data_IF_889384926525
#
_entry.id   IF_889384926525
#
_cell.length_a   1.000
_cell.length_b   1.000
_cell.length_c   1.000
_cell.angle_alpha   90.00
_cell.angle_beta   90.00
_cell.angle_gamma   90.00
#
_symmetry.space_group_name_H-M   'P 1'
#
loop_
_entity.id
_entity.type
_entity.pdbx_description
1 polymer ?
#
# COMPACT_ATOMS: atom_id res chain seq x y z
N UNK A 1 7.04 2.12 20.73
CA UNK A 1 8.38 1.54 19.97
C UNK A 1 8.93 0.69 20.56
N UNK A 2 10.07 0.85 22.02
CA UNK A 2 11.00 -0.03 22.50
C UNK A 2 10.05 -1.66 22.67
N UNK A 3 8.79 -1.48 22.95
CA UNK A 3 8.55 -2.98 23.26
C UNK A 3 8.59 -3.88 21.75
N UNK A 4 8.66 -3.33 20.66
CA UNK A 4 8.35 -3.90 19.47
C UNK A 4 9.90 -4.65 18.61
N UNK A 5 10.63 -4.04 19.56
CA UNK A 5 11.92 -3.90 19.22
C UNK A 5 12.13 -5.32 20.07
N UNK A 6 12.45 -5.61 20.85
CA UNK A 6 12.50 -6.32 22.20
C UNK A 6 11.84 -7.40 21.46
N UNK A 7 10.53 -7.56 21.82
CA UNK A 7 9.69 -8.71 20.72
C UNK A 7 10.12 -9.28 19.61
N UNK A 8 10.69 -8.44 18.39
CA UNK A 8 11.21 -9.10 17.23
C UNK A 8 12.85 -9.86 17.94
N UNK A 9 13.68 -8.99 18.57
CA UNK A 9 15.05 -9.57 19.43
C UNK A 9 14.77 -11.24 19.63
N UNK A 10 13.49 -11.44 20.46
CA UNK A 10 13.32 -12.47 21.24
C UNK A 10 12.81 -13.34 19.96
N UNK A 11 11.85 -13.03 19.18
CA UNK A 11 11.10 -14.10 18.04
C UNK A 11 12.20 -14.50 16.86
N UNK A 12 13.46 -13.38 16.79
CA UNK A 12 14.52 -13.82 15.65
C UNK A 12 15.33 -14.23 16.03
N UNK A 13 15.52 -15.22 17.43
CA UNK A 13 16.39 -16.68 17.94
C UNK A 13 15.37 -17.64 17.24
N UNK A 14 14.41 -17.84 16.89
CA UNK A 14 13.73 -18.68 16.16
C UNK A 14 14.12 -18.95 14.81
N UNK A 15 13.84 -17.79 14.27
CA UNK A 15 14.22 -18.35 12.95
C UNK A 15 14.64 -17.07 11.94
N UNK A 16 15.46 -17.28 11.31
CA UNK A 16 16.29 -16.19 10.38
C UNK A 16 15.89 -16.31 8.94
N UNK A 17 15.13 -17.36 8.79
CA UNK A 17 14.92 -17.03 7.34
C UNK A 17 13.94 -16.33 6.55
N UNK A 18 14.68 -15.61 5.16
CA UNK A 18 13.72 -14.90 4.77
C UNK A 18 15.35 -13.68 4.01
N UNK A 19 14.45 -12.22 3.87
CA UNK A 19 15.29 -11.40 3.17
C UNK A 19 14.88 -10.17 3.29
N UNK A 20 16.27 -9.29 3.13
CA UNK A 20 15.96 -7.89 3.27
C UNK A 20 16.14 -7.48 1.46
N UNK A 21 15.91 -6.94 0.58
CA UNK A 21 15.91 -7.37 -0.53
C UNK A 21 16.53 -6.02 -1.56
N UNK A 22 15.34 -4.56 -1.00
CA UNK A 22 16.15 -2.87 -1.61
C UNK A 22 15.95 -2.19 0.18
N UNK A 23 16.98 -1.42 -0.35
CA UNK A 23 16.87 0.21 0.95
C UNK A 23 17.05 1.35 0.16
N UNK A 24 16.23 1.92 0.98
CA UNK A 24 16.62 3.73 0.56
C UNK A 24 17.40 4.48 1.82
N UNK A 25 18.12 4.76 1.26
CA UNK A 25 19.16 5.73 2.34
C UNK A 25 19.19 7.08 2.12
N UNK A 26 19.07 7.85 2.91
CA UNK A 26 19.46 9.41 3.47
C UNK A 26 21.00 9.87 4.07
N UNK A 27 21.89 9.99 3.49
CA UNK A 27 23.26 10.00 4.37
C UNK A 27 23.52 11.31 5.46
N UNK A 28 23.14 12.41 4.91
CA UNK A 28 22.85 13.56 5.27
C UNK A 28 22.41 13.69 7.23
N UNK A 29 21.27 12.63 7.08
CA UNK A 29 20.89 12.28 8.56
C UNK A 29 20.70 10.93 9.06
N UNK A 30 21.87 10.41 8.40
CA UNK A 30 21.91 8.33 8.66
C UNK A 30 21.19 7.87 8.23
N UNK A 31 19.81 8.14 7.56
CA UNK A 31 18.62 7.40 7.28
C UNK A 31 18.62 6.40 6.38
N UNK A 32 18.07 4.89 7.41
CA UNK A 32 18.10 3.78 6.39
C UNK A 32 16.01 3.53 6.40
N UNK A 33 15.83 3.23 5.10
CA UNK A 33 14.38 2.85 5.18
C UNK A 33 14.10 1.56 4.58
N UNK A 34 13.75 0.73 5.26
CA UNK A 34 13.43 -0.86 4.44
C UNK A 34 11.77 -0.66 3.66
N UNK A 35 11.27 -0.54 2.46
CA UNK A 35 10.80 -0.19 1.77
C UNK A 35 9.41 -1.41 2.11
N UNK A 36 8.63 -1.55 2.27
CA UNK A 36 7.15 -2.58 2.49
C UNK A 36 6.19 -2.12 1.49
N UNK A 37 5.86 -2.56 0.61
CA UNK A 37 4.18 -2.11 -0.17
C UNK A 37 3.29 -2.18 0.84
N UNK A 38 2.15 -1.22 0.78
CA UNK A 38 1.02 -1.37 1.02
C UNK A 38 1.14 -0.81 2.71
N UNK A 39 2.02 -0.10 3.08
CA UNK A 39 2.11 -0.24 4.84
C UNK A 39 2.56 1.39 4.52
N UNK A 40 2.14 2.17 3.69
CA UNK A 40 2.62 3.91 3.93
C UNK A 40 3.84 4.04 2.99
N UNK A 41 4.79 3.02 1.72
CA UNK A 41 5.97 3.53 1.57
C UNK A 41 5.68 4.12 0.47
N UNK A 42 4.57 4.71 -0.44
CA UNK A 42 4.61 6.13 -1.16
C UNK A 42 4.50 7.29 0.16
N UNK A 43 3.96 7.34 1.12
CA UNK A 43 4.83 8.63 2.27
C UNK A 43 6.06 8.48 2.39
N UNK A 44 6.70 7.59 2.85
CA UNK A 44 8.35 7.16 3.01
C UNK A 44 9.01 7.76 1.94
N UNK A 45 8.77 7.08 0.45
CA UNK A 45 9.01 7.16 -0.62
C UNK A 45 9.10 9.50 -1.05
N UNK A 46 8.10 9.47 -0.92
CA UNK A 46 7.87 10.82 -0.76
C UNK A 46 8.82 11.80 0.23
N UNK A 47 8.86 11.19 1.32
CA UNK A 47 9.51 12.16 2.24
C UNK A 47 10.91 12.08 1.78
N UNK A 48 11.83 10.79 1.30
CA UNK A 48 12.76 10.69 1.00
C UNK A 48 13.16 11.62 -0.59
N UNK A 49 12.27 11.50 -1.50
CA UNK A 49 12.87 12.69 -2.52
C UNK A 49 12.82 13.47 -2.36
N UNK A 50 12.00 14.40 -1.37
CA UNK A 50 11.85 15.74 -0.69
C UNK A 50 13.36 15.81 -0.11
N UNK A 51 13.74 14.92 0.91
CA UNK A 51 15.24 15.41 1.23
C UNK A 51 16.01 15.39 0.61
N UNK A 52 15.84 14.35 -0.55
CA UNK A 52 16.94 14.14 -1.54
C UNK A 52 16.76 15.61 -2.59
N UNK A 53 15.99 16.51 -2.47
CA UNK A 53 15.65 17.40 -3.60
C UNK A 53 15.55 16.77 -4.93
N UNK A 54 15.23 15.28 -4.94
CA UNK A 54 14.93 14.28 -6.30
C UNK A 54 13.14 15.03 -6.47
N UNK A 55 12.94 16.37 -6.63
CA UNK A 55 11.75 16.09 -7.12
C UNK A 55 11.13 16.33 -8.82
N UNK A 56 11.85 16.23 -9.32
CA UNK A 56 12.12 16.20 -10.98
C UNK A 56 12.20 17.32 -11.47
N UNK A 57 10.80 17.82 -11.97
CA UNK A 57 10.54 19.65 -12.43
C UNK A 57 9.51 19.86 -11.49
N UNK A 58 8.92 19.33 -10.62
CA UNK A 58 7.62 19.72 -9.76
C UNK A 58 8.08 20.70 -8.65
N UNK A 59 7.76 21.96 -8.28
CA UNK A 59 8.57 22.93 -7.86
C UNK A 59 7.42 22.88 -6.37
N UNK A 60 8.05 21.74 -5.27
CA UNK A 60 6.98 21.53 -4.04
C UNK A 60 7.73 22.08 -2.49
N UNK A 61 6.86 22.74 -1.90
CA UNK A 61 7.19 22.96 -0.90
C UNK A 61 6.98 21.72 0.69
N UNK A 62 6.33 20.95 0.05
CA UNK A 62 5.88 19.91 0.89
C UNK A 62 6.24 18.02 0.28
N UNK A 63 6.28 16.97 0.92
CA UNK A 63 6.23 15.99 0.56
C UNK A 63 5.26 15.23 -0.17
N UNK A 64 4.11 15.85 0.15
CA UNK A 64 2.60 15.56 -0.31
C UNK A 64 2.47 16.13 -1.68
N UNK A 65 2.61 17.09 -1.65
CA UNK A 65 2.62 17.30 -3.16
C UNK A 65 2.99 16.94 -4.60
N UNK A 66 4.25 15.77 -3.89
CA UNK A 66 5.19 15.09 -4.93
C UNK A 66 3.43 13.87 -5.39
N UNK A 67 3.65 14.47 -7.05
CA UNK A 67 2.82 13.12 -7.60
C UNK A 67 3.18 11.23 -7.32
N UNK A 68 1.90 10.70 -6.96
CA UNK A 68 2.44 9.48 -6.89
C UNK A 68 3.04 9.00 -8.14
N UNK A 69 2.77 9.03 -9.51
CA UNK A 69 3.37 8.75 -10.68
C UNK A 69 4.40 9.08 -10.89
N UNK A 70 4.97 10.18 -10.49
CA UNK A 70 6.78 10.20 -10.23
C UNK A 70 7.23 9.10 -8.89
N UNK A 71 6.39 9.42 -7.80
CA UNK A 71 7.05 8.75 -6.59
C UNK A 71 7.49 7.18 -6.93
N UNK A 72 6.65 6.70 -7.84
CA UNK A 72 6.50 5.74 -8.34
C UNK A 72 7.49 5.12 -9.77
N UNK A 73 7.28 5.96 -10.70
CA UNK A 73 7.67 5.43 -11.96
C UNK A 73 8.46 6.89 -12.22
N UNK A 74 9.05 7.49 -11.56
CA UNK A 74 9.41 9.19 -12.16
C UNK A 74 10.99 8.78 -12.35
N UNK A 75 12.31 9.60 -13.14
CA UNK A 75 13.34 9.28 -12.99
C UNK A 75 13.86 9.98 -11.80
N UNK A 76 14.84 9.36 -11.57
CA UNK A 76 15.47 9.20 -9.73
C UNK A 76 16.86 9.51 -10.26
N UNK A 77 17.55 10.74 -10.04
CA UNK A 77 18.92 11.30 -10.30
C UNK A 77 20.07 11.15 -8.70
N UNK A 78 19.26 11.19 -7.47
CA UNK A 78 19.80 11.80 -6.34
C UNK A 78 19.28 9.76 -5.56
N UNK A 79 18.03 9.87 -5.10
CA UNK A 79 17.44 9.08 -4.57
C UNK A 79 17.67 7.74 -5.33
N UNK A 80 18.90 7.22 -4.45
CA UNK A 80 19.11 5.50 -5.02
C UNK A 80 18.17 4.64 -4.10
N UNK A 81 17.89 3.42 -5.00
CA UNK A 81 17.63 2.01 -4.04
C UNK A 81 18.78 1.43 -4.07
N UNK A 82 19.02 0.81 -3.30
CA UNK A 82 20.58 -0.29 -2.92
C UNK A 82 19.87 -1.56 -2.68
N UNK A 83 20.48 -2.52 -2.93
CA UNK A 83 20.25 -4.17 -2.63
C UNK A 83 21.04 -3.94 -1.42
N UNK A 84 20.38 -4.70 -0.60
CA UNK A 84 20.86 -4.62 1.02
C UNK A 84 22.06 -5.41 1.11
N UNK A 85 22.18 -6.48 0.64
CA UNK A 85 23.31 -7.57 0.72
C UNK A 85 24.75 -7.43 -0.10
N UNK A 86 24.39 -6.19 -1.03
CA UNK A 86 25.54 -5.43 -1.48
C UNK A 86 26.43 -4.42 -0.64
N UNK A 87 25.42 -3.65 0.51
CA UNK A 87 26.08 -2.82 1.21
C UNK A 87 26.88 -3.42 2.52
N UNK A 88 27.85 -2.20 2.62
CA UNK A 88 29.11 -2.58 3.87
C UNK A 88 28.11 -3.01 5.10
N UNK A 89 28.01 -3.93 5.88
CA UNK A 89 28.14 -4.01 7.54
C UNK A 89 28.58 -2.63 8.24
N UNK A 90 29.31 -2.22 8.26
CA UNK A 90 30.14 -1.15 8.55
C UNK A 90 29.18 0.69 8.06
N UNK A 91 28.37 0.13 6.74
CA UNK A 91 27.90 1.58 6.06
C UNK A 91 26.40 1.32 7.28
N UNK A 92 26.13 0.45 7.15
CA UNK A 92 24.44 -0.02 7.48
C UNK A 92 24.29 0.14 9.05
N UNK A 93 25.83 -0.03 9.90
CA UNK A 93 25.34 0.26 11.15
C UNK A 93 25.46 1.48 11.85
N UNK A 94 26.02 2.50 11.11
CA UNK A 94 25.70 4.10 11.05
C UNK A 94 24.84 4.50 11.18
N UNK A 95 23.22 3.87 10.16
CA UNK A 95 22.54 4.26 9.64
C UNK A 95 21.43 4.29 11.21
N UNK A 96 20.44 5.16 11.19
CA UNK A 96 19.18 5.01 11.89
C UNK A 96 18.33 4.20 10.99
N UNK A 97 18.30 2.92 10.79
CA UNK A 97 17.26 2.14 10.34
C UNK A 97 15.43 1.76 10.92
N UNK A 98 14.83 2.26 10.12
CA UNK A 98 13.31 2.10 10.21
C UNK A 98 12.41 1.48 9.14
N UNK A 99 11.64 1.00 9.49
CA UNK A 99 10.85 0.36 8.75
C UNK A 99 8.89 0.17 9.16
N UNK A 100 8.52 0.17 8.29
CA UNK A 100 6.68 0.20 8.54
C UNK A 100 6.07 -1.04 8.26
N UNK A 101 5.17 -1.57 8.98
CA UNK A 101 4.39 -2.69 8.85
C UNK A 101 2.66 -2.18 8.41
N UNK A 102 2.06 -3.67 8.82
CA UNK A 102 0.60 -4.06 8.50
C UNK A 102 0.13 -5.16 9.07
N UNK A 103 -1.02 -4.94 9.32
CA UNK A 103 -1.64 -6.59 9.26
C UNK A 103 -1.97 -7.68 8.04
N UNK A 104 -0.96 -8.47 7.96
CA UNK A 104 -1.10 -9.58 6.47
C UNK A 104 -2.57 -9.70 6.34
N UNK A 105 -3.50 -9.62 6.87
CA UNK A 105 -5.02 -9.54 6.08
C UNK A 105 -5.52 -8.50 5.91
N UNK A 106 -5.10 -7.25 6.72
CA UNK A 106 -5.65 -5.55 6.05
C UNK A 106 -4.61 -5.38 4.95
N UNK A 107 -3.17 -5.50 4.78
CA UNK A 107 -2.47 -6.03 3.96
C UNK A 107 -2.79 -6.41 2.57
N UNK A 108 -3.26 -7.42 2.51
CA UNK A 108 -4.05 -8.23 1.16
C UNK A 108 -5.17 -7.47 0.60
N UNK A 109 -6.38 -6.96 1.82
CA UNK A 109 -6.95 -6.66 1.08
C UNK A 109 -6.89 -5.14 0.23
N UNK A 110 -6.02 -4.52 0.95
CA UNK A 110 -4.98 -3.12 0.50
C UNK A 110 -4.73 -3.83 -1.02
N UNK A 111 -3.88 -4.69 -0.86
CA UNK A 111 -3.07 -5.24 -2.32
C UNK A 111 -4.50 -5.53 -3.34
N UNK A 112 -5.56 -6.13 -2.67
CA UNK A 112 -6.80 -6.68 -3.99
C UNK A 112 -7.37 -4.84 -4.66
N UNK A 113 -7.87 -4.35 -3.70
CA UNK A 113 -8.75 -3.34 -3.47
C UNK A 113 -7.80 -2.24 -4.99
N UNK A 114 -6.60 -1.79 -4.48
CA UNK A 114 -5.57 -0.94 -5.57
C UNK A 114 -5.31 -1.95 -6.78
N UNK A 115 -4.68 -2.72 -6.93
CA UNK A 115 -4.30 -3.85 -7.51
C UNK A 115 -5.39 -4.36 -8.67
N UNK A 116 -6.41 -4.74 -8.33
CA UNK A 116 -7.61 -6.03 -9.01
C UNK A 116 -8.75 -5.20 -9.06
N UNK A 117 -8.76 -4.99 -7.84
CA UNK A 117 -10.56 -3.78 -8.40
C UNK A 117 -10.75 -2.51 -8.91
N UNK A 118 -8.75 -2.01 -8.72
CA UNK A 118 -8.49 -0.93 -9.49
C UNK A 118 -7.74 -1.49 -11.11
N UNK A 119 -7.72 -0.68 -11.99
CA UNK A 119 -7.31 -1.19 -13.27
C UNK A 119 -5.57 -1.11 -13.24
N UNK A 120 -5.09 -1.63 -12.32
CA UNK A 120 -3.08 -1.46 -11.99
C UNK A 120 -2.72 -2.64 -12.48
N UNK A 121 -2.99 -3.94 -12.27
CA UNK A 121 -2.91 -5.09 -12.51
C UNK A 121 -3.71 -6.19 -13.40
N UNK A 122 -4.66 -5.57 -14.10
CA UNK A 122 -5.69 -5.80 -15.48
C UNK A 122 -4.95 -6.56 -16.35
N UNK A 123 -3.24 -6.33 -16.64
CA UNK A 123 -2.83 -6.83 -17.68
C UNK A 123 -2.52 -8.77 -17.32
N UNK A 124 -1.18 -8.96 -17.35
CA UNK A 124 -0.39 -10.15 -17.26
C UNK A 124 -1.09 -10.68 -15.58
N UNK A 125 -1.32 -10.14 -14.82
CA UNK A 125 -1.39 -10.60 -13.56
C UNK A 125 -2.69 -11.25 -13.47
N UNK A 126 -4.01 -10.42 -13.73
CA UNK A 126 -5.17 -10.75 -13.51
C UNK A 126 -5.67 -11.76 -14.39
N UNK A 127 -5.31 -11.55 -16.03
CA UNK A 127 -5.40 -12.75 -16.84
C UNK A 127 -4.87 -13.72 -16.54
N UNK A 128 -3.64 -14.15 -16.08
CA UNK A 128 -3.28 -15.04 -15.65
C UNK A 128 -4.31 -15.54 -14.66
N UNK A 129 -4.93 -14.77 -13.63
CA UNK A 129 -5.77 -15.52 -12.32
C UNK A 129 -7.10 -16.13 -13.26
N UNK A 130 -7.59 -14.71 -14.46
CA UNK A 130 -8.57 -15.48 -15.19
C UNK A 130 -8.60 -16.70 -15.76
N UNK A 131 -7.34 -17.25 -16.34
CA UNK A 131 -6.97 -18.29 -17.35
C UNK A 131 -7.21 -19.38 -15.87
N UNK A 132 -7.27 -19.12 -15.10
CA UNK A 132 -7.22 -20.53 -13.71
C UNK A 132 -8.56 -20.94 -13.45
N UNK A 133 -9.31 -19.88 -13.92
CA UNK A 133 -11.19 -20.44 -14.14
C UNK A 133 -11.46 -21.91 -14.69
N UNK A 134 -12.38 -22.57 -13.91
CA UNK A 134 -12.71 -23.70 -14.25
C UNK A 134 -14.03 -23.35 -15.66
N UNK A 135 -14.26 -22.41 -15.36
CA UNK A 135 -15.69 -22.45 -16.67
C UNK A 135 -15.44 -21.10 -17.40
N UNK A 136 -16.10 -21.43 -18.70
CA UNK A 136 -15.94 -21.21 -20.01
C UNK A 136 -16.17 -18.92 -19.95
N UNK A 137 -14.80 -18.61 -19.60
CA UNK A 137 -14.67 -17.08 -19.60
C UNK A 137 -15.53 -16.22 -20.55
N UNK A 138 -15.96 -15.48 -20.51
CA UNK A 138 -16.31 -13.96 -21.22
C UNK A 138 -15.19 -13.55 -21.62
N UNK A 139 -15.22 -13.04 -22.67
CA UNK A 139 -14.08 -12.32 -23.43
C UNK A 139 -13.53 -11.65 -23.47
N UNK A 140 -14.55 -10.73 -22.43
CA UNK A 140 -13.74 -9.21 -21.76
C UNK A 140 -12.61 -9.43 -20.67
N UNK A 141 -13.61 -10.27 -19.51
CA UNK A 141 -12.92 -10.88 -18.35
C UNK A 141 -11.35 -11.25 -19.17
N UNK A 142 -11.61 -12.19 -20.11
CA UNK A 142 -10.01 -12.84 -20.39
C UNK A 142 -9.51 -11.58 -21.41
N UNK A 143 -9.80 -10.41 -21.58
CA UNK A 143 -9.01 -9.80 -22.26
C UNK A 143 -8.75 -8.41 -21.53
N UNK A 144 -9.19 -8.32 -20.48
CA UNK A 144 -9.50 -7.36 -19.41
C UNK A 144 -9.08 -7.67 -17.95
N UNK A 145 -9.16 -8.74 -17.32
CA UNK A 145 -8.47 -9.32 -16.15
C UNK A 145 -9.26 -7.98 -15.32
N UNK A 146 -10.62 -7.43 -15.56
CA UNK A 146 -11.26 -6.71 -14.63
C UNK A 146 -12.38 -6.69 -13.96
N UNK A 147 -12.73 -8.26 -13.48
CA UNK A 147 -13.56 -9.00 -13.00
C UNK A 147 -13.12 -10.17 -11.60
N UNK A 148 -11.78 -10.22 -11.30
CA UNK A 148 -10.57 -10.96 -10.41
C UNK A 148 -11.25 -10.68 -9.13
N UNK A 149 -11.82 -11.73 -8.70
CA UNK A 149 -12.49 -11.43 -7.13
C UNK A 149 -11.67 -11.49 -6.04
N UNK A 150 -11.92 -11.06 -4.85
CA UNK A 150 -10.98 -11.44 -3.90
C UNK A 150 -10.51 -12.39 -3.33
N UNK A 151 -10.93 -13.40 -3.61
CA UNK A 151 -10.76 -14.79 -3.45
C UNK A 151 -9.91 -15.42 -4.35
N UNK A 152 -10.43 -15.26 -5.58
CA UNK A 152 -9.17 -15.52 -6.68
C UNK A 152 -7.70 -15.20 -6.34
N UNK A 153 -7.95 -13.81 -6.12
CA UNK A 153 -7.32 -13.12 -6.00
C UNK A 153 -5.73 -13.82 -5.13
N UNK A 154 -6.96 -14.40 -3.41
CA UNK A 154 -6.25 -15.23 -2.58
C UNK A 154 -5.06 -16.64 -2.87
N UNK A 155 -5.93 -17.26 -3.57
CA UNK A 155 -5.84 -18.07 -4.31
C UNK A 155 -4.81 -18.21 -5.22
N UNK A 156 -4.67 -17.10 -5.64
CA UNK A 156 -2.95 -16.61 -6.85
C UNK A 156 -1.90 -16.71 -5.52
N UNK A 157 -2.37 -15.76 -4.52
CA UNK A 157 -1.19 -15.53 -3.49
C UNK A 157 -0.53 -16.73 -2.89
N UNK A 158 -1.83 -17.66 -2.64
CA UNK A 158 -1.06 -19.01 -2.35
C UNK A 158 -0.48 -20.29 -3.32
N UNK A 159 -0.72 -19.86 -4.61
CA UNK A 159 0.17 -20.69 -5.28
C UNK A 159 1.27 -20.31 -6.02
N UNK A 160 1.40 -19.34 -5.42
CA UNK A 160 3.24 -18.36 -5.75
C UNK A 160 4.15 -19.13 -4.05
N UNK A 161 3.49 -19.76 -3.15
CA UNK A 161 3.92 -20.23 -2.30
C UNK A 161 5.73 -20.62 -2.35
N UNK A 162 5.81 -21.39 -3.09
CA UNK A 162 7.00 -21.71 -3.82
C UNK A 162 8.00 -20.78 -4.36
N UNK A 163 7.60 -19.72 -4.64
CA UNK A 163 8.49 -19.03 -5.38
C UNK A 163 8.63 -17.79 -4.59
N UNK A 164 8.77 -17.42 -2.90
CA UNK A 164 8.71 -16.64 -2.00
C UNK A 164 10.01 -16.03 -1.85
N UNK A 165 11.27 -16.45 -2.26
CA UNK A 165 12.84 -15.99 -2.24
C UNK A 165 12.43 -15.15 -4.05
N UNK A 166 11.63 -15.44 -4.52
CA UNK A 166 12.23 -15.06 -6.14
C UNK A 166 11.17 -13.71 -6.41
N UNK A 167 11.54 -12.63 -6.13
CA UNK A 167 10.98 -11.57 -6.06
C UNK A 167 10.37 -10.98 -7.82
N UNK A 168 10.84 -11.48 -8.85
CA UNK A 168 10.16 -11.90 -9.56
C UNK A 168 9.13 -12.69 -10.33
N UNK A 169 8.99 -13.38 -9.35
CA UNK A 169 7.36 -14.20 -9.81
C UNK A 169 6.58 -13.43 -8.48
N UNK A 170 6.97 -13.65 -7.13
CA UNK A 170 6.24 -13.03 -6.10
C UNK A 170 6.29 -11.92 -6.18
N UNK A 171 5.24 -10.87 -6.30
CA UNK A 171 5.13 -9.64 -6.35
C UNK A 171 5.03 -8.67 -5.12
N UNK A 172 5.81 -7.96 -4.51
CA UNK A 172 5.86 -7.14 -3.37
C UNK A 172 5.00 -6.71 -2.90
N UNK A 173 3.66 -6.42 -3.34
CA UNK A 173 2.57 -5.96 -3.38
C UNK A 173 1.91 -6.92 -2.30
N UNK A 174 1.79 -8.22 -2.17
CA UNK A 174 1.29 -9.28 -1.76
C UNK A 174 2.57 -10.38 -0.79
N UNK A 175 3.83 -10.22 -1.31
CA UNK A 175 4.69 -10.87 -0.24
C UNK A 175 4.96 -10.85 0.91
N UNK A 176 4.55 -11.78 1.57
CA UNK A 176 5.01 -11.77 3.57
C UNK A 176 6.49 -10.81 3.30
N UNK A 177 6.36 -9.85 4.75
CA UNK A 177 7.04 -8.82 4.83
C UNK A 177 8.33 -9.91 5.48
N UNK A 178 8.34 -11.10 5.38
CA UNK A 178 9.72 -11.36 5.80
C UNK A 178 10.56 -11.95 4.66
N UNK A 179 10.03 -11.38 3.65
CA UNK A 179 10.77 -11.85 2.20
C UNK A 179 11.17 -10.52 1.55
N UNK A 180 10.78 -9.29 2.28
CA UNK A 180 11.23 -7.69 2.08
C UNK A 180 11.55 -7.30 2.18
N UNK A 181 11.99 -7.30 3.53
CA UNK A 181 12.63 -6.75 4.83
C UNK A 181 12.29 -7.40 6.21
N UNK A 182 13.06 -8.83 6.25
CA UNK A 182 13.23 -9.52 7.28
C UNK A 182 14.13 -8.22 8.46
N UNK A 183 13.02 -8.74 9.67
CA UNK A 183 13.45 -7.79 11.03
C UNK A 183 14.73 -8.15 11.58
N UNK A 184 14.77 -9.57 11.31
CA UNK A 184 15.56 -10.19 11.96
C UNK A 184 17.41 -9.47 11.48
N UNK A 185 17.44 -9.43 9.86
CA UNK A 185 18.50 -9.41 9.56
C UNK A 185 18.70 -7.75 9.25
N UNK A 186 17.58 -6.74 8.91
CA UNK A 186 17.25 -5.68 8.83
C UNK A 186 17.81 -4.65 10.01
N UNK A 187 17.19 -5.21 11.08
CA UNK A 187 17.55 -4.75 12.67
C UNK A 187 16.67 -3.51 12.80
N UNK A 188 15.58 -2.84 12.42
CA UNK A 188 15.65 -1.58 12.53
C UNK A 188 15.66 -1.19 14.14
N UNK A 189 15.94 0.23 14.42
CA UNK A 189 15.24 1.04 15.56
C UNK A 189 14.56 1.30 15.78
N UNK A 190 13.55 1.39 14.51
CA UNK A 190 11.99 1.78 14.57
C UNK A 190 11.13 1.23 13.72
N UNK A 191 10.17 0.53 14.07
CA UNK A 191 8.82 0.06 13.67
C UNK A 191 7.85 0.84 13.80
N UNK A 192 7.25 1.21 12.64
CA UNK A 192 6.10 2.27 12.53
C UNK A 192 4.81 0.71 12.02
N UNK A 193 3.37 0.98 12.44
CA UNK A 193 2.33 0.51 12.27
C UNK A 193 1.24 1.38 11.27
N UNK A 194 1.04 0.88 10.23
CA UNK A 194 -0.54 1.05 9.73
C UNK A 194 -0.92 1.94 10.54
N UNK A 195 -1.65 0.77 11.29
CA UNK A 195 -2.99 1.03 12.24
C UNK A 195 -2.28 2.04 13.22
N UNK A 196 -1.09 2.63 13.14
CA UNK A 196 -1.08 3.86 14.80
C UNK A 196 0.39 4.60 13.74
N UNK A 197 -0.46 4.95 12.17
CA UNK A 197 0.80 5.65 10.72
C UNK A 197 0.72 7.01 11.62
N UNK A 198 -0.48 7.94 12.05
CA UNK A 198 0.20 8.85 12.14
C UNK A 198 1.31 9.44 13.52
N UNK A 199 0.70 8.81 15.00
CA UNK A 199 1.51 8.76 15.33
C UNK A 199 3.02 8.29 15.68
N UNK A 200 3.32 7.31 15.02
CA UNK A 200 4.34 6.28 14.04
C UNK A 200 5.57 6.93 13.66
N UNK A 201 4.29 7.67 12.68
CA UNK A 201 5.09 8.69 11.52
C UNK A 201 5.85 10.03 12.44
N UNK A 202 5.18 10.61 12.80
CA UNK A 202 5.81 12.28 13.75
C UNK A 202 6.42 11.88 14.48
N UNK A 203 6.59 10.12 15.52
CA UNK A 203 7.95 9.81 16.07
C UNK A 203 8.76 9.58 15.53
N UNK A 204 8.81 8.53 14.74
CA UNK A 204 9.76 8.90 13.68
C UNK A 204 10.70 9.80 13.33
N UNK A 205 9.83 10.76 12.71
CA UNK A 205 10.28 11.93 11.75
C UNK A 205 10.95 12.79 13.03
N UNK A 206 10.89 12.92 14.05
CA UNK A 206 11.27 13.71 15.01
C UNK A 206 12.19 13.07 15.33
N UNK A 207 12.85 11.58 15.61
CA UNK A 207 13.32 11.11 15.72
C UNK A 207 14.68 10.86 14.97
N UNK A 208 14.77 11.46 13.72
CA UNK A 208 15.27 11.36 12.41
C UNK A 208 15.77 12.48 12.21
N UNK A 209 15.53 13.87 12.98
CA UNK A 209 15.40 15.43 13.16
C UNK A 209 14.79 16.05 11.52
N UNK A 210 13.81 15.34 11.45
CA UNK A 210 13.63 15.98 9.56
C UNK A 210 12.13 16.93 9.96
N UNK A 211 12.00 16.67 11.04
CA UNK A 211 10.50 17.98 11.40
C UNK A 211 10.40 19.28 10.03
N UNK A 212 11.34 19.91 9.69
CA UNK A 212 11.51 20.89 8.88
C UNK A 212 10.49 20.56 7.67
N UNK A 213 10.53 18.90 7.09
CA UNK A 213 9.84 18.75 6.22
C UNK A 213 8.17 18.78 6.19
N UNK A 214 7.73 19.70 7.14
CA UNK A 214 6.37 19.86 7.19
C UNK A 214 6.45 21.45 7.54
N UNK A 215 7.10 22.40 7.96
CA UNK A 215 7.50 23.33 8.33
C UNK A 215 6.56 24.27 7.16
N UNK A 216 5.79 24.33 6.42
CA UNK A 216 4.99 24.77 5.37
C UNK A 216 3.77 23.47 5.04
N UNK A 217 3.27 22.78 6.42
CA UNK A 217 2.17 22.17 5.94
C UNK A 217 1.16 22.32 6.83
N UNK A 218 -0.12 23.33 6.62
CA UNK A 218 -1.34 23.61 6.84
C UNK A 218 -2.10 22.94 7.82
N UNK A 219 -1.36 21.56 8.29
CA UNK A 219 -2.12 20.94 9.56
C UNK A 219 -2.64 19.41 8.51
N UNK A 220 -2.71 18.38 9.40
CA UNK A 220 -3.08 17.09 9.37
C UNK A 220 -4.63 16.76 8.43
N UNK A 221 -5.20 18.02 8.80
CA UNK A 221 -6.76 17.97 7.90
C UNK A 221 -6.42 18.17 5.95
N UNK A 222 -5.52 18.64 5.22
CA UNK A 222 -5.37 18.77 4.26
C UNK A 222 -4.49 17.07 3.51
N UNK A 223 -3.89 16.41 4.29
CA UNK A 223 -3.60 14.75 4.05
C UNK A 223 -4.23 13.83 3.65
N UNK A 224 -5.74 13.58 4.30
CA UNK A 224 -6.70 13.16 3.40
C UNK A 224 -7.23 13.53 2.52
N UNK A 225 -7.09 14.96 2.26
CA UNK A 225 -7.62 15.29 0.72
C UNK A 225 -6.82 15.51 -0.67
N UNK A 226 -5.34 15.17 0.27
CA UNK A 226 -4.32 15.01 -1.05
C UNK A 226 -3.99 13.69 -1.46
N UNK A 227 -4.33 12.65 -0.41
CA UNK A 227 -4.33 11.18 -0.81
C UNK A 227 -5.22 10.92 -1.69
N UNK A 228 -6.59 11.38 -1.27
CA UNK A 228 -7.94 11.50 -2.12
C UNK A 228 -7.61 12.10 -3.90
N UNK A 229 -7.08 13.01 -3.74
CA UNK A 229 -6.86 13.89 -5.20
C UNK A 229 -5.83 12.86 -5.92
N UNK A 230 -4.51 12.43 -5.08
CA UNK A 230 -3.40 11.86 -5.57
C UNK A 230 -4.12 10.42 -6.13
N UNK A 231 -4.75 9.33 -5.45
CA UNK A 231 -5.95 8.40 -6.41
C UNK A 231 -6.50 8.75 -7.41
N UNK A 232 -7.36 9.75 -7.28
CA UNK A 232 -8.22 10.13 -8.46
C UNK A 232 -7.01 10.18 -9.85
N UNK A 233 -6.42 11.21 -9.55
CA UNK A 233 -5.37 11.82 -10.71
C UNK A 233 -4.22 10.19 -11.31
N UNK A 234 -3.97 9.63 -10.66
CA UNK A 234 -3.21 8.27 -10.74
C UNK A 234 -4.46 7.46 -11.32
N UNK A 235 -5.54 7.02 -10.53
CA UNK A 235 -6.48 6.16 -11.71
C UNK A 235 -7.29 6.66 -13.03
N UNK A 236 -7.70 7.93 -13.10
CA UNK A 236 -7.81 8.49 -14.28
C UNK A 236 -7.16 8.60 -15.26
N UNK A 237 -5.29 9.27 -14.85
CA UNK A 237 -4.49 8.66 -16.25
C UNK A 237 -4.54 7.18 -15.90
N UNK A 238 -4.79 6.54 -15.64
CA UNK A 238 -4.62 4.54 -15.94
C UNK A 238 -5.45 4.22 -17.17
N UNK A 239 -6.81 4.54 -16.99
CA UNK A 239 -8.03 4.42 -17.95
C UNK A 239 -7.50 5.06 -19.38
N UNK A 240 -6.28 5.84 -19.69
CA UNK A 240 -5.72 6.45 -21.11
C UNK A 240 -4.84 4.96 -21.61
N UNK A 241 -4.21 4.71 -20.49
CA UNK A 241 -3.15 3.82 -21.12
C UNK A 241 -4.12 2.42 -22.07
N UNK A 242 -3.02 2.07 -22.91
CA UNK A 242 -3.30 1.11 -23.88
C UNK A 242 -3.85 -0.87 -22.97
N UNK A 243 -3.51 -0.04 -22.28
CA UNK A 243 -3.70 -1.76 -21.13
C UNK A 243 -5.29 -1.79 -20.68
N UNK A 244 -6.04 -0.25 -20.58
CA UNK A 244 -7.10 -0.50 -19.91
C UNK A 244 -8.03 0.36 -20.59
N UNK A 245 -7.72 1.22 -21.50
CA UNK A 245 -8.57 1.94 -22.74
C UNK A 245 -9.90 1.27 -23.14
N UNK A 246 -9.72 -0.09 -23.25
CA UNK A 246 -11.00 -0.51 -24.01
C UNK A 246 -11.50 -0.89 -22.95
N UNK A 247 -11.46 -1.52 -21.68
CA UNK A 247 -11.60 -1.98 -20.86
C UNK A 247 -13.03 -1.27 -19.32
N UNK A 248 -12.27 0.04 -19.29
CA UNK A 248 -12.82 0.62 -18.31
C UNK A 248 -13.20 2.46 -18.74
N UNK A 249 -14.50 2.67 -18.45
CA UNK A 249 -15.43 3.81 -18.98
C UNK A 249 -14.64 4.83 -17.77
N UNK A 250 -14.41 5.99 -18.06
CA UNK A 250 -14.53 6.48 -16.71
C UNK A 250 -15.47 6.47 -15.61
N UNK A 251 -17.02 6.62 -16.06
CA UNK A 251 -18.11 6.54 -15.19
C UNK A 251 -17.98 5.35 -14.62
N UNK A 252 -17.79 4.19 -14.90
CA UNK A 252 -17.30 2.71 -14.77
C UNK A 252 -15.86 3.12 -13.45
N UNK A 253 -15.09 3.61 -13.72
CA UNK A 253 -13.83 3.85 -13.26
C UNK A 253 -14.20 4.40 -11.83
N UNK A 254 -15.17 5.94 -12.10
CA UNK A 254 -15.96 6.61 -10.29
C UNK A 254 -16.41 5.28 -10.04
N UNK A 255 -17.64 4.73 -10.18
CA UNK A 255 -17.68 3.64 -9.47
C UNK A 255 -17.07 2.90 -8.68
N UNK A 256 -15.86 2.24 -9.15
CA UNK A 256 -15.14 1.36 -8.45
C UNK A 256 -14.50 2.28 -7.95
N UNK A 257 -13.52 3.68 -8.30
CA UNK A 257 -12.86 4.85 -6.95
C UNK A 257 -13.89 4.78 -5.91
N UNK A 258 -15.20 5.26 -6.05
CA UNK A 258 -16.07 5.42 -4.82
C UNK A 258 -16.27 4.28 -3.85
N UNK A 259 -16.35 3.45 -4.54
CA UNK A 259 -16.58 2.27 -3.56
C UNK A 259 -14.98 1.80 -2.54
N UNK A 260 -13.86 2.16 -3.77
CA UNK A 260 -12.61 1.64 -2.84
C UNK A 260 -12.57 3.29 -1.60
N UNK A 261 -13.12 4.25 -1.89
CA UNK A 261 -13.44 5.17 -0.83
C UNK A 261 -14.12 4.51 -0.12
N UNK A 262 -15.45 4.19 -0.10
CA UNK A 262 -16.32 3.75 0.80
C UNK A 262 -15.73 2.70 1.70
N UNK A 263 -14.87 1.47 0.72
CA UNK A 263 -14.29 0.67 1.34
C UNK A 263 -12.85 1.08 2.47
N UNK A 264 -12.35 1.88 2.34
CA UNK A 264 -11.16 2.02 3.53
C UNK A 264 -11.69 3.61 4.05
N UNK A 265 -13.15 3.79 4.15
CA UNK A 265 -13.10 4.52 5.53
C UNK A 265 -13.11 6.04 4.93
N UNK A 266 -12.97 6.63 3.66
CA UNK A 266 -13.03 7.75 3.39
C UNK A 266 -14.01 8.52 3.28
N UNK A 267 -14.79 7.86 2.18
CA UNK A 267 -16.52 8.16 2.43
C UNK A 267 -17.82 7.11 3.03
N UNK A 268 -18.46 7.88 3.25
CA UNK A 268 -19.70 6.47 4.02
C UNK A 268 -20.47 5.98 3.22
N UNK A 269 -20.51 4.76 3.42
CA UNK A 269 -21.53 4.13 2.81
C UNK A 269 -22.92 4.38 1.96
N UNK A 270 -23.42 4.58 0.91
CA UNK A 270 -24.53 4.43 0.44
C UNK A 270 -24.27 5.71 -0.33
N UNK A 271 -23.64 6.70 -0.22
CA UNK A 271 -22.98 8.05 -0.78
C UNK A 271 -22.90 7.97 -2.31
N UNK A 272 -22.99 6.72 -3.00
CA UNK A 272 -22.56 6.49 -3.89
C UNK A 272 -23.90 7.14 -5.20
N UNK A 273 -24.74 7.23 -4.93
CA UNK A 273 -25.96 8.35 -5.45
C UNK A 273 -25.69 9.49 -6.05
N UNK A 274 -24.94 10.28 -5.75
CA UNK A 274 -23.84 11.54 -5.82
C UNK A 274 -23.36 11.18 -7.06
N UNK A 275 -23.38 10.11 -8.02
CA UNK A 275 -22.56 9.92 -9.09
C UNK A 275 -23.27 9.89 -10.31
N UNK A 276 -24.27 9.67 -9.53
CA UNK A 276 -26.13 9.57 -10.95
C UNK A 276 -25.85 11.06 -11.63
N UNK A 277 -26.49 11.18 -12.71
CA UNK A 277 -26.53 12.73 -13.64
C UNK A 277 -25.64 12.80 -14.48
N UNK A 278 -24.19 12.18 -14.02
CA UNK A 278 -22.79 13.10 -14.77
C UNK A 278 -22.69 12.33 -15.95
N UNK A 279 -23.04 12.63 -17.13
CA UNK A 279 -22.60 12.13 -18.21
C UNK A 279 -21.25 12.22 -18.66
N UNK A 280 -20.68 11.14 -18.72
CA UNK A 280 -18.60 11.65 -19.21
C UNK A 280 -17.83 12.13 -17.77
N UNK A 281 -18.00 11.23 -16.90
CA UNK A 281 -17.02 11.54 -15.64
C UNK A 281 -15.66 11.89 -16.07
N UNK A 282 -15.40 13.30 -15.16
CA UNK A 282 -13.58 13.62 -15.79
C UNK A 282 -13.09 13.56 -14.15
N UNK A 283 -11.84 13.03 -14.64
CA UNK A 283 -11.05 13.40 -13.24
C UNK A 283 -11.60 14.49 -12.15
N UNK A 284 -11.56 15.67 -12.68
CA UNK A 284 -11.62 16.88 -11.64
C UNK A 284 -12.95 17.44 -10.96
N UNK A 285 -14.18 17.09 -12.01
CA UNK A 285 -15.64 16.55 -11.43
C UNK A 285 -15.95 15.51 -10.66
N UNK A 286 -15.13 14.07 -10.84
CA UNK A 286 -15.02 13.38 -10.06
C UNK A 286 -14.51 13.60 -8.37
N UNK A 287 -12.94 14.37 -8.50
CA UNK A 287 -12.70 14.74 -7.22
C UNK A 287 -13.62 15.72 -6.54
N UNK A 288 -14.26 16.39 -7.41
CA UNK A 288 -15.01 17.56 -6.67
C UNK A 288 -16.22 17.34 -6.14
N UNK A 289 -16.51 16.06 -5.88
CA UNK A 289 -17.75 15.58 -5.71
C UNK A 289 -17.56 14.62 -4.58
N UNK A 290 -16.39 13.59 -4.34
CA UNK A 290 -15.00 13.07 -3.72
C UNK A 290 -15.14 13.85 -2.34
N UNK A 291 -14.35 15.33 -2.21
CA UNK A 291 -14.32 15.99 -1.54
C UNK A 291 -15.28 17.00 -0.81
N UNK A 292 -16.70 16.83 -1.22
CA UNK A 292 -17.73 17.97 -0.91
C UNK A 292 -18.43 16.65 0.05
N UNK A 293 -18.19 15.82 -0.57
CA UNK A 293 -18.57 14.38 -0.01
C UNK A 293 -18.15 13.88 1.19
N UNK A 294 -16.69 14.24 1.46
CA UNK A 294 -15.43 13.98 2.42
C UNK A 294 -15.53 15.09 3.72
N UNK A 295 -15.86 16.10 2.97
CA UNK A 295 -16.01 17.46 4.04
C UNK A 295 -17.60 17.41 4.73
N UNK A 296 -18.43 17.21 3.85
CA UNK A 296 -19.56 17.08 4.69
C UNK A 296 -19.63 15.94 6.07
N UNK A 297 -18.88 14.97 5.98
CA UNK A 297 -19.43 13.72 6.37
C UNK A 297 -17.86 13.80 7.95
N UNK A 298 -17.30 14.71 7.37
CA UNK A 298 -16.07 14.80 8.77
C UNK A 298 -16.05 14.76 10.04
N UNK A 299 -17.16 15.22 10.43
CA UNK A 299 -17.56 14.82 12.39
C UNK A 299 -17.65 13.21 12.25
N UNK A 300 -17.46 12.49 11.07
CA UNK A 300 -17.83 11.39 11.80
C UNK A 300 -17.32 9.90 11.53
N UNK A 301 -15.79 10.78 11.60
CA UNK A 301 -14.09 9.89 11.40
C UNK A 301 -14.15 8.76 11.87
N UNK A 302 -14.39 8.36 13.17
CA UNK A 302 -14.66 7.44 14.01
C UNK A 302 -15.77 6.67 13.47
N UNK A 303 -16.79 6.53 13.18
CA UNK A 303 -17.90 5.87 12.20
C UNK A 303 -16.89 5.00 10.78
N UNK A 304 -16.16 5.99 10.60
CA UNK A 304 -15.20 5.36 9.04
C UNK A 304 -13.79 4.54 9.51
N UNK A 305 -13.80 4.58 10.60
CA UNK A 305 -12.92 3.66 10.90
C UNK A 305 -13.16 2.67 11.23
N UNK A 306 -14.61 2.42 12.11
CA UNK A 306 -15.21 0.95 12.17
C UNK A 306 -15.58 0.47 10.85
N UNK A 307 -15.95 1.84 9.85
CA UNK A 307 -16.40 1.05 8.54
C UNK A 307 -15.79 -0.02 7.47
N UNK A 308 -14.30 0.80 7.59
CA UNK A 308 -13.43 -0.11 7.36
C UNK A 308 -12.64 -1.50 7.59
N UNK A 309 -12.84 -1.33 9.12
CA UNK A 309 -12.85 -2.54 9.80
C UNK A 309 -13.82 -3.69 9.55
N UNK A 310 -15.49 -3.64 9.47
CA UNK A 310 -16.19 -4.09 8.98
C UNK A 310 -16.20 -4.80 7.75
N UNK A 311 -15.96 -3.61 6.37
CA UNK A 311 -15.68 -4.19 5.33
C UNK A 311 -14.16 -5.52 4.73
N UNK A 312 -13.86 -5.18 5.93
CA UNK A 312 -12.23 -6.09 6.13
C UNK A 312 -12.87 -7.63 6.29
N UNK A 313 -13.54 -7.63 7.50
CA UNK A 313 -13.81 -8.31 7.95
C UNK A 313 -15.06 -9.27 6.91
N UNK A 314 -16.42 -8.41 6.29
CA UNK A 314 -17.18 -9.21 5.62
C UNK A 314 -16.36 -9.22 4.38
N UNK A 315 -15.49 -8.81 3.99
CA UNK A 315 -14.76 -9.34 2.86
C UNK A 315 -13.89 -11.21 3.44
N UNK A 316 -13.17 -11.13 4.09
CA UNK A 316 -12.80 -11.83 4.68
C UNK A 316 -13.57 -13.61 5.35
N UNK A 317 -15.16 -13.16 5.77
CA UNK A 317 -15.93 -14.07 5.62
C UNK A 317 -16.71 -15.16 5.18
N UNK A 318 -16.30 -14.42 3.51
CA UNK A 318 -16.53 -15.36 2.37
C UNK A 318 -15.45 -15.86 1.57
N UNK A 319 -14.68 -16.35 2.84
CA UNK A 319 -13.01 -16.75 2.36
C UNK A 319 -13.03 -18.08 2.98
N UNK A 320 -13.27 -18.97 2.54
CA UNK A 320 -13.19 -20.78 2.59
C UNK A 320 -11.89 -20.74 3.69
N UNK A 321 -12.25 -22.15 4.67
CA UNK A 321 -11.15 -22.07 5.83
C UNK A 321 -10.18 -22.64 4.99
N UNK A 322 -9.83 -23.27 3.78
CA UNK A 322 -8.61 -24.04 3.42
C UNK A 322 -7.68 -22.93 3.17
N UNK A 323 -8.14 -21.58 2.35
CA UNK A 323 -7.80 -20.30 1.85
C UNK A 323 -7.33 -19.82 3.07
N UNK A 324 -8.10 -19.98 4.26
CA UNK A 324 -7.66 -19.07 5.12
C UNK A 324 -6.41 -19.82 6.06
N UNK A 325 -6.82 -21.34 6.10
CA UNK A 325 -5.01 -21.79 6.60
C UNK A 325 -4.28 -21.56 6.25
N UNK A 326 -4.13 -21.83 4.90
CA UNK A 326 -3.30 -21.40 3.85
C UNK A 326 -2.74 -19.58 3.75
N UNK A 327 -3.37 -19.09 4.21
CA UNK A 327 -2.86 -17.77 4.55
C UNK A 327 -2.12 -17.48 5.55
N UNK A 328 -2.55 -18.25 7.28
CA UNK A 328 -1.91 -18.65 8.02
C UNK A 328 -0.42 -18.76 8.01
N UNK A 329 -0.26 -19.98 7.47
CA UNK A 329 0.95 -20.50 7.11
C UNK A 329 1.94 -19.65 6.39
N UNK A 330 1.15 -18.77 4.97
CA UNK A 330 2.20 -17.89 3.98
C UNK A 330 2.87 -17.15 4.89
N UNK A 331 2.00 -16.34 6.27
CA UNK A 331 2.41 -15.07 6.76
C UNK A 331 2.85 -15.21 8.41
N UNK A 332 2.97 -16.80 8.33
CA UNK A 332 3.39 -17.11 9.62
C UNK A 332 4.11 -16.11 10.60
N UNK A 333 5.43 -16.04 10.07
CA UNK A 333 6.41 -15.00 10.41
C UNK A 333 5.66 -13.68 10.49
N UNK A 334 5.02 -13.06 9.58
CA UNK A 334 4.54 -11.40 9.44
C UNK A 334 3.93 -11.41 11.14
N UNK A 335 2.90 -12.64 11.41
CA UNK A 335 2.02 -12.52 12.54
C UNK A 335 3.07 -12.18 13.93
N UNK A 336 3.91 -13.56 13.74
CA UNK A 336 5.14 -13.76 15.06
C UNK A 336 5.90 -12.53 15.30
N UNK A 337 6.52 -11.46 14.01
CA UNK A 337 7.39 -10.89 14.45
C UNK A 337 6.84 -9.10 14.43
N UNK A 338 5.99 -9.59 13.92
CA UNK A 338 4.95 -7.99 14.27
C UNK A 338 4.01 -7.94 15.23
N UNK A 339 3.74 -9.19 16.40
CA UNK A 339 2.75 -9.37 16.63
C UNK A 339 1.76 -8.65 16.32
N UNK A 340 0.97 -9.64 15.45
CA UNK A 340 -0.35 -9.47 14.92
C UNK A 340 -1.19 -10.86 14.86
N UNK A 341 -2.38 -10.51 15.32
CA UNK A 341 -3.36 -11.63 15.22
C UNK A 341 -3.32 -12.70 14.23
N UNK A 342 -3.24 -13.94 14.18
CA UNK A 342 -3.42 -14.60 13.17
C UNK A 342 -4.92 -15.02 12.72
N UNK A 343 -5.89 -14.20 13.39
CA UNK A 343 -7.44 -13.97 13.39
C UNK A 343 -7.70 -12.83 12.73
N UNK A 344 -8.56 -12.69 11.52
CA UNK A 344 -8.86 -11.16 10.68
C UNK A 344 -9.67 -10.54 11.65
N UNK A 345 -10.36 -11.61 12.90
CA UNK A 345 -11.89 -11.02 13.00
C UNK A 345 -11.27 -10.83 14.45
N UNK A 346 -10.47 -10.09 14.95
CA UNK A 346 -9.86 -10.14 16.27
C UNK A 346 -8.69 -8.64 16.33
#
# INVERSE_FOLDING_TARGET
MINAREHIYDTCVQNDDGAVSQIYTYQAQNIAYCPVAKVGSTFWKRVLLFLHNDTGKFNVDSPFQIPRFFTHYGPKKRMKRMTFDVISREFISKQTRFMFVRNPYSRLWSAYLDKFFLPDFWGRAAKAIVALRKEKQKLKSKVCGHDVTFLEFLKYVLSLKEFLSNPAVFNEHWRPIQYMCNPCQYRPHFIGKLETFSQDSKHIIKQLGIEHIFANDEGSKYQIEEELKTLVDYNFKRITMREVKDCLTPNELAVRLWTVFEFNGYLPFGSRHVLNGTANMTADAFLELVLKTRRLGASYEDRWKRQRLSTLESAYKTVPDDVMTGLKDLYKMDFVHFNYDPDPFK
#
